data_IF_536513186706
#
_entry.id   IF_536513186706
#
_cell.length_a   1.000
_cell.length_b   1.000
_cell.length_c   1.000
_cell.angle_alpha   90.00
_cell.angle_beta   90.00
_cell.angle_gamma   90.00
#
_symmetry.space_group_name_H-M   'P 1'
#
loop_
_entity.id
_entity.type
_entity.pdbx_description
1 polymer ?
#
# COMPACT_ATOMS: atom_id res chain seq x y z
N UNK A 1 28.85 1.38 -2.81
CA UNK A 1 27.90 2.24 -2.60
C UNK A 1 26.57 1.49 -2.32
N UNK A 2 26.08 1.99 -1.14
CA UNK A 2 24.87 1.52 -0.77
C UNK A 2 23.53 2.30 -1.36
N UNK A 3 23.01 1.35 -1.84
CA UNK A 3 21.29 1.80 -2.71
C UNK A 3 20.81 1.88 -1.15
N UNK A 4 20.06 3.57 -1.58
CA UNK A 4 19.31 3.47 -0.18
C UNK A 4 17.87 2.70 -0.21
N UNK A 5 17.40 2.61 0.96
CA UNK A 5 16.22 1.44 1.40
C UNK A 5 15.18 2.24 0.85
N UNK A 6 14.26 1.07 0.02
CA UNK A 6 13.29 1.34 -0.64
C UNK A 6 12.34 1.97 0.93
N UNK A 7 11.17 2.78 0.20
CA UNK A 7 10.34 3.25 1.76
C UNK A 7 9.09 2.65 1.09
N UNK A 8 8.66 2.37 1.90
CA UNK A 8 7.29 1.75 1.87
C UNK A 8 5.99 2.48 3.21
N UNK A 9 5.24 3.20 2.73
CA UNK A 9 4.27 3.56 3.41
C UNK A 9 3.39 2.33 3.29
N UNK A 10 2.79 1.96 5.02
CA UNK A 10 1.49 0.64 5.41
C UNK A 10 0.63 1.34 5.74
N UNK A 11 -0.41 1.34 5.47
CA UNK A 11 -1.47 1.99 5.20
C UNK A 11 -2.38 1.00 6.17
N UNK A 12 -2.70 0.37 7.19
CA UNK A 12 -3.33 -0.05 7.82
C UNK A 12 -4.13 0.42 9.28
N UNK A 13 -5.54 0.06 9.53
CA UNK A 13 -6.10 0.24 10.63
C UNK A 13 -6.30 -0.69 12.18
N UNK A 14 -5.93 -1.99 11.71
CA UNK A 14 -5.60 -2.85 12.96
C UNK A 14 -4.37 -3.05 13.23
N UNK A 15 -3.93 -2.55 14.38
CA UNK A 15 -2.66 -2.57 14.89
C UNK A 15 -2.13 -3.73 15.01
N UNK A 16 -2.32 -4.51 14.98
CA UNK A 16 -2.28 -6.29 15.64
C UNK A 16 -1.62 -6.29 14.24
N UNK A 17 -2.09 -6.26 12.80
CA UNK A 17 -2.11 -6.59 11.95
C UNK A 17 -0.95 -5.98 11.29
N UNK A 18 -0.82 -4.59 11.25
CA UNK A 18 -0.26 -3.69 10.99
C UNK A 18 1.41 -3.94 11.79
N UNK A 19 1.24 -4.43 12.92
CA UNK A 19 2.68 -4.53 13.64
C UNK A 19 3.60 -5.93 12.81
N UNK A 20 2.45 -6.91 12.57
CA UNK A 20 3.36 -8.35 12.00
C UNK A 20 3.86 -8.07 10.50
N UNK A 21 2.97 -7.17 9.81
CA UNK A 21 3.55 -6.29 8.12
C UNK A 21 4.79 -5.23 8.60
N UNK A 22 4.73 -4.39 9.38
CA UNK A 22 5.67 -3.53 9.41
C UNK A 22 7.37 -4.64 10.24
N UNK A 23 6.95 -5.52 11.16
CA UNK A 23 8.19 -5.73 11.49
C UNK A 23 8.58 -6.87 9.80
N UNK A 24 7.66 -7.31 9.35
CA UNK A 24 8.10 -8.47 8.21
C UNK A 24 8.88 -7.46 7.12
N UNK A 25 8.96 -6.55 7.10
CA UNK A 25 9.21 -5.54 6.23
C UNK A 25 10.54 -4.55 6.23
N UNK A 26 10.55 -4.30 7.95
CA UNK A 26 12.06 -3.94 8.36
C UNK A 26 12.58 -5.07 8.12
N UNK A 27 12.13 -6.30 8.12
CA UNK A 27 13.24 -7.40 8.58
C UNK A 27 13.99 -7.84 7.10
N UNK A 28 13.24 -7.67 6.01
CA UNK A 28 13.51 -7.56 4.83
C UNK A 28 14.02 -6.44 4.39
N UNK A 29 14.57 -5.27 5.20
CA UNK A 29 15.61 -4.27 4.48
C UNK A 29 14.67 -3.49 3.94
N UNK A 30 13.13 -2.93 4.07
CA UNK A 30 12.54 -1.95 3.54
C UNK A 30 12.36 -1.06 5.29
N UNK A 31 12.69 0.15 4.64
CA UNK A 31 12.43 1.50 5.58
C UNK A 31 10.52 1.85 6.03
N UNK A 32 10.05 1.64 6.87
CA UNK A 32 8.52 1.31 6.70
C UNK A 32 8.10 2.48 7.81
N UNK A 33 6.80 2.92 7.04
CA UNK A 33 6.14 4.40 7.85
C UNK A 33 4.82 3.51 7.85
N UNK A 34 4.19 3.54 8.88
CA UNK A 34 2.93 2.77 9.45
C UNK A 34 1.89 4.08 9.44
N UNK A 35 0.69 4.16 9.03
CA UNK A 35 -0.05 5.20 9.16
C UNK A 35 -1.51 4.10 9.01
N UNK A 36 -2.14 4.62 9.89
CA UNK A 36 -3.95 4.22 10.92
C UNK A 36 -5.07 4.18 10.02
N UNK A 37 -4.83 5.35 8.86
CA UNK A 37 -6.14 5.93 8.20
C UNK A 37 -5.75 6.88 6.79
N UNK A 38 -6.67 6.89 6.55
CA UNK A 38 -6.74 7.59 4.90
C UNK A 38 -6.18 8.99 5.19
N UNK A 39 -6.55 9.63 5.62
CA UNK A 39 -6.16 10.77 5.88
C UNK A 39 -4.46 11.40 5.88
N UNK A 40 -4.03 10.21 7.32
CA UNK A 40 -2.81 10.39 7.62
C UNK A 40 -2.02 9.90 6.03
N UNK A 41 -2.90 8.85 5.08
CA UNK A 41 -1.82 8.19 3.94
C UNK A 41 -1.69 9.22 3.29
N UNK A 42 -2.82 9.66 3.05
CA UNK A 42 -2.76 11.02 1.99
C UNK A 42 -1.59 12.27 2.53
N UNK A 43 -1.40 12.53 3.82
CA UNK A 43 -0.04 12.96 4.09
C UNK A 43 0.96 12.66 3.97
N UNK A 44 1.26 11.60 4.17
CA UNK A 44 2.55 10.89 4.15
C UNK A 44 3.13 10.28 3.07
N UNK A 45 2.15 10.13 2.21
CA UNK A 45 2.61 10.21 0.75
C UNK A 45 3.02 11.28 -0.04
N UNK A 46 2.82 12.29 0.67
CA UNK A 46 3.32 13.87 0.24
C UNK A 46 4.83 13.63 1.15
N UNK A 47 4.56 13.84 2.10
CA UNK A 47 5.77 13.91 2.96
C UNK A 47 7.01 12.89 3.10
N UNK A 48 6.48 11.96 3.18
CA UNK A 48 7.29 10.86 3.64
C UNK A 48 8.15 10.25 2.17
N UNK A 49 8.30 10.44 1.29
CA UNK A 49 7.85 10.25 -0.19
C UNK A 49 8.19 8.51 -0.29
N UNK A 50 7.15 7.89 0.05
CA UNK A 50 7.40 6.41 -0.31
C UNK A 50 7.82 6.24 -1.87
N UNK A 51 8.00 4.86 -2.03
CA UNK A 51 8.53 3.93 -3.34
C UNK A 51 6.98 3.53 -3.53
N UNK A 52 6.62 2.69 -2.82
CA UNK A 52 5.01 2.38 -2.62
C UNK A 52 4.36 2.37 -1.71
N UNK A 53 2.94 2.05 -1.84
CA UNK A 53 1.83 2.36 -0.65
C UNK A 53 1.29 0.77 -0.96
N UNK A 54 0.97 0.08 0.36
CA UNK A 54 0.83 -1.04 0.95
C UNK A 54 -0.63 -0.66 1.15
N UNK A 55 -2.07 -0.58 0.75
CA UNK A 55 -3.08 -0.14 1.19
C UNK A 55 -4.21 -0.82 1.80
N UNK A 56 -4.95 -0.96 2.73
CA UNK A 56 -5.77 -1.17 2.90
C UNK A 56 -7.08 -0.59 2.42
N UNK A 57 -8.46 -1.41 1.99
CA UNK A 57 -9.51 -0.40 1.51
C UNK A 57 -10.23 0.06 2.73
N UNK A 58 -10.66 -1.04 3.36
CA UNK A 58 -11.74 -1.03 4.53
C UNK A 58 -10.87 -0.11 5.80
N UNK A 59 -11.06 0.99 6.12
CA UNK A 59 -11.01 2.04 6.71
C UNK A 59 -12.20 2.93 6.65
N UNK A 60 -11.89 3.51 8.27
CA UNK A 60 -13.29 4.30 8.62
C UNK A 60 -12.97 5.79 7.69
N UNK A 61 -14.23 6.57 7.77
CA UNK A 61 -14.02 7.89 7.23
C UNK A 61 -13.72 7.84 5.44
N UNK A 62 -12.11 7.63 5.19
CA UNK A 62 -11.60 7.87 4.13
C UNK A 62 -11.20 6.44 3.78
N UNK A 63 -12.26 5.82 2.42
CA UNK A 63 -11.58 4.45 2.03
C UNK A 63 -10.22 4.35 1.21
N UNK A 64 -9.85 3.00 1.13
CA UNK A 64 -8.47 3.05 0.35
C UNK A 64 -9.16 3.18 -0.59
N UNK A 65 -10.15 3.33 -1.36
CA UNK A 65 -10.37 3.57 -2.93
C UNK A 65 -10.44 5.31 -3.21
N UNK A 66 -10.72 5.95 -2.04
CA UNK A 66 -10.71 7.26 -1.88
C UNK A 66 -8.86 7.58 -1.91
N UNK A 67 -8.23 6.60 -1.05
CA UNK A 67 -6.76 7.17 -1.06
C UNK A 67 -6.59 7.42 -2.49
N UNK A 68 -6.83 5.85 -3.06
CA UNK A 68 -6.10 6.06 -4.47
C UNK A 68 -6.66 6.78 -5.70
N UNK A 69 -7.72 7.42 -5.16
CA UNK A 69 -8.29 8.23 -6.41
C UNK A 69 -7.49 9.45 -6.11
N UNK A 70 -7.64 9.73 -4.85
CA UNK A 70 -6.94 11.30 -5.11
C UNK A 70 -5.57 10.70 -5.12
N UNK A 71 -4.39 9.97 -5.21
CA UNK A 71 -3.33 9.98 -5.27
C UNK A 71 -3.29 9.67 -6.57
N UNK A 72 -3.94 9.09 -7.49
CA UNK A 72 -3.99 9.16 -8.68
C UNK A 72 -4.46 10.71 -9.47
N UNK A 73 -5.28 11.63 -9.04
CA UNK A 73 -5.47 12.62 -9.54
C UNK A 73 -4.36 13.90 -9.01
N UNK A 74 -3.38 13.36 -8.07
CA UNK A 74 -2.59 14.24 -7.57
C UNK A 74 -1.59 14.25 -8.54
N UNK A 75 -0.66 15.45 -9.17
CA UNK A 75 0.42 15.48 -10.18
C UNK A 75 2.17 15.05 -9.46
N UNK A 76 2.07 15.17 -7.50
CA UNK A 76 3.36 14.73 -7.19
C UNK A 76 3.08 13.23 -6.70
N UNK A 77 2.12 12.16 -7.08
CA UNK A 77 1.75 10.99 -6.58
C UNK A 77 1.05 10.11 -7.78
N UNK A 78 0.85 10.96 -8.75
CA UNK A 78 -0.05 10.07 -9.95
C UNK A 78 0.36 8.52 -10.26
N UNK A 79 1.89 8.60 -10.44
CA UNK A 79 2.77 7.57 -10.36
C UNK A 79 3.04 6.70 -9.61
N UNK A 80 3.06 7.06 -8.04
CA UNK A 80 3.43 6.04 -7.03
C UNK A 80 2.43 5.05 -6.99
N UNK A 81 3.58 3.64 -6.48
CA UNK A 81 3.18 2.50 -6.60
C UNK A 81 2.01 2.07 -5.83
N UNK A 82 1.16 1.40 -5.80
CA UNK A 82 -0.27 0.99 -4.79
C UNK A 82 -0.22 -0.13 -5.23
N UNK A 83 -0.05 -0.95 -4.22
CA UNK A 83 -0.92 -2.44 -3.57
C UNK A 83 -1.88 -2.13 -3.02
N UNK A 84 -2.73 -3.00 -3.21
CA UNK A 84 -4.08 -3.02 -2.11
C UNK A 84 -4.28 -4.41 -1.32
N UNK A 85 -4.11 -4.13 -0.43
CA UNK A 85 -4.06 -5.76 0.37
C UNK A 85 -5.23 -5.64 1.54
N UNK A 86 -6.86 -6.19 1.16
CA UNK A 86 -8.17 -6.24 1.58
C UNK A 86 -8.76 -7.23 2.26
N UNK A 87 -9.50 -7.18 3.00
CA UNK A 87 -10.70 -8.35 3.01
C UNK A 87 -11.28 -8.66 1.91
N UNK A 88 -11.46 -7.47 1.33
CA UNK A 88 -12.76 -7.36 0.34
C UNK A 88 -12.49 -8.56 -0.70
N UNK A 89 -13.08 -9.14 -1.18
CA UNK A 89 -13.09 -10.83 -2.02
C UNK A 89 -13.37 -10.54 -3.60
N UNK A 90 -14.32 -9.93 -3.32
CA UNK A 90 -15.33 -9.60 -4.49
C UNK A 90 -14.94 -9.28 -5.92
N UNK A 91 -15.15 -9.88 -7.40
CA UNK A 91 -14.76 -9.28 -8.30
C UNK A 91 -15.09 -8.11 -8.88
N UNK A 92 -16.06 -7.54 -8.45
CA UNK A 92 -16.42 -6.13 -8.59
C UNK A 92 -15.96 -4.96 -7.41
N UNK A 93 -14.88 -5.53 -6.72
CA UNK A 93 -14.27 -4.88 -6.07
C UNK A 93 -12.94 -4.45 -6.21
N UNK A 94 -12.19 -5.67 -7.28
CA UNK A 94 -11.28 -5.53 -7.71
C UNK A 94 -11.40 -4.95 -8.82
N UNK A 95 -12.10 -5.09 -9.45
CA UNK A 95 -12.52 -3.80 -11.02
C UNK A 95 -12.66 -2.49 -10.79
N UNK A 96 -13.34 -2.03 -9.18
CA UNK A 96 -12.93 -0.51 -8.97
C UNK A 96 -11.75 -0.35 -8.95
N UNK A 97 -10.52 -1.07 -8.26
CA UNK A 97 -9.47 -0.89 -7.90
C UNK A 97 -8.71 -0.82 -8.92
N UNK A 98 -8.99 -1.28 -10.01
CA UNK A 98 -8.33 -1.14 -11.35
C UNK A 98 -8.69 -0.10 -12.50
N UNK A 99 -9.90 0.15 -12.03
CA UNK A 99 -10.67 1.61 -13.12
C UNK A 99 -9.83 2.50 -12.20
N UNK A 100 -9.81 2.61 -10.58
CA UNK A 100 -9.14 4.01 -10.24
C UNK A 100 -7.10 3.72 -10.67
N UNK A 101 -6.72 2.56 -11.07
CA UNK A 101 -5.61 2.63 -11.47
C UNK A 101 -4.38 2.04 -10.11
N UNK A 102 -5.47 0.94 -9.48
CA UNK A 102 -3.81 -0.04 -8.54
C UNK A 102 -3.18 -0.87 -9.50
N UNK A 103 -1.87 -0.83 -8.88
CA UNK A 103 -0.69 -1.83 -9.55
C UNK A 103 -1.38 -3.11 -9.63
N UNK A 104 -2.08 -3.35 -7.89
CA UNK A 104 -2.06 -4.97 -7.40
C UNK A 104 -3.35 -4.61 -6.33
N UNK A 105 -3.88 -6.23 -6.58
CA UNK A 105 -4.67 -6.18 -5.84
C UNK A 105 -4.34 -7.65 -5.02
N UNK A 106 -4.26 -7.49 -3.70
CA UNK A 106 -4.43 -8.77 -3.08
C UNK A 106 -5.37 -8.81 -1.80
N UNK A 107 -5.98 -10.11 -1.71
CA UNK A 107 -6.88 -10.24 -0.73
C UNK A 107 -6.23 -11.26 0.36
N UNK A 108 -6.53 -10.49 1.44
CA UNK A 108 -5.69 -10.99 3.02
C UNK A 108 -6.10 -12.59 3.10
N UNK A 109 -7.24 -12.86 3.32
CA UNK A 109 -7.42 -14.84 3.24
C UNK A 109 -6.58 -15.28 2.02
N UNK A 110 -5.91 -14.74 0.69
CA UNK A 110 -5.86 -15.53 -0.52
C UNK A 110 -3.69 -15.78 -0.58
N UNK A 111 -3.33 -15.07 0.71
CA UNK A 111 -2.24 -14.44 0.26
C UNK A 111 -1.47 -14.66 1.53
N UNK A 112 -0.22 -15.13 1.56
CA UNK A 112 0.47 -15.20 2.92
C UNK A 112 1.65 -14.52 2.63
N UNK A 113 2.51 -13.93 4.02
CA UNK A 113 2.76 -12.74 4.07
C UNK A 113 4.39 -12.35 2.85
N UNK A 114 4.37 -13.93 2.78
CA UNK A 114 5.47 -13.79 1.77
C UNK A 114 5.51 -13.80 0.23
N UNK A 115 4.53 -13.69 0.00
CA UNK A 115 3.38 -13.81 -1.40
C UNK A 115 3.24 -11.98 -1.50
N UNK A 116 2.75 -11.65 -0.92
CA UNK A 116 2.89 -9.74 0.08
C UNK A 116 4.42 -8.94 -0.33
N UNK A 117 5.41 -9.80 0.34
CA UNK A 117 6.68 -9.70 0.06
C UNK A 117 7.41 -9.82 -1.75
N UNK A 118 6.74 -10.51 -2.05
CA UNK A 118 6.80 -10.94 -3.87
C UNK A 118 7.02 -10.09 -4.70
N UNK A 119 5.16 -9.84 -4.44
CA UNK A 119 5.08 -9.06 -4.92
C UNK A 119 5.38 -7.24 -4.95
N UNK A 120 5.58 -6.73 -4.00
CA UNK A 120 6.17 -5.29 -3.73
C UNK A 120 7.50 -5.17 -4.38
N UNK A 121 8.51 -6.39 -3.79
CA UNK A 121 9.64 -6.07 -4.70
C UNK A 121 9.28 -6.14 -6.09
N UNK A 122 8.13 -6.70 -6.93
CA UNK A 122 8.20 -7.34 -8.43
C UNK A 122 8.32 -6.16 -8.33
N UNK A 123 6.87 -5.18 -7.98
CA UNK A 123 6.37 -3.83 -8.70
C UNK A 123 7.62 -2.91 -8.38
N UNK A 124 8.59 -2.92 -7.32
CA UNK A 124 9.70 -1.88 -6.93
C UNK A 124 10.39 -2.07 -7.79
N UNK A 125 10.97 -3.03 -8.40
CA UNK A 125 11.45 -3.52 -9.89
C UNK A 125 11.58 -3.34 -10.80
N UNK A 126 10.20 -3.16 -11.13
CA UNK A 126 9.46 -2.63 -12.46
C UNK A 126 9.77 -1.19 -12.47
N UNK A 127 9.63 -0.83 -13.73
CA UNK A 127 9.69 1.04 -14.06
C UNK A 127 8.22 1.51 -14.63
#
# INVERSE_FOLDING_TARGET
MESAQKRILLVEDDDALANVYLTRLQAEGFDVRRVANGEEALSAAMNYHPDLVLLDVMMPKVSGFDVLDILRNTPETANLKVIMLTALSQESDKQRAESLGVDDYLVKSQVVIADVIDRIRHHLESD
#
